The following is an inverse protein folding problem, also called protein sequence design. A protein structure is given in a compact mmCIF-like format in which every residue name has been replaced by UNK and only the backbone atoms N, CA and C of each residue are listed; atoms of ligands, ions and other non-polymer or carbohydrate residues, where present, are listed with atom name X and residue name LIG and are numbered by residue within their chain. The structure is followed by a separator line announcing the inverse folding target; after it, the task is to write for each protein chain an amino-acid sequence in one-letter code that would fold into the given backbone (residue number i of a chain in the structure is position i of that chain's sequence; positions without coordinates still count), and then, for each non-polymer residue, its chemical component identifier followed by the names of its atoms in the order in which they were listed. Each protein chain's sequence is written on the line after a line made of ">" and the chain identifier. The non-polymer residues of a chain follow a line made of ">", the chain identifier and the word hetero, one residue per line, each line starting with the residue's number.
data_IF_188837254275
#
_entry.id   IF_188837254275
#
_cell.length_a   1.000
_cell.length_b   1.000
_cell.length_c   1.000
_cell.angle_alpha   90.00
_cell.angle_beta   90.00
_cell.angle_gamma   90.00
#
_symmetry.space_group_name_H-M   'P 1'
#
loop_
_entity.id
_entity.type
_entity.pdbx_description
1 polymer ?
#
# COMPACT_ATOMS: atom_id res chain seq x y z
N UNK A 1 -24.12 -76.61 12.75
CA UNK A 1 -24.87 -77.01 13.73
C UNK A 1 -23.57 -77.71 14.94
N UNK A 2 -23.29 -77.10 15.94
CA UNK A 2 -22.72 -77.76 17.11
C UNK A 2 -23.03 -76.37 18.53
N UNK A 3 -23.67 -76.52 19.34
CA UNK A 3 -24.14 -76.00 20.70
C UNK A 3 -23.04 -75.91 21.89
N UNK A 4 -22.93 -75.01 22.40
CA UNK A 4 -22.63 -75.18 24.00
C UNK A 4 -21.59 -74.95 24.61
N UNK A 5 -20.94 -75.09 25.57
CA UNK A 5 -21.21 -73.28 26.72
C UNK A 5 -20.40 -73.60 27.36
N UNK A 6 -19.88 -71.99 28.41
CA UNK A 6 -18.91 -72.06 29.90
C UNK A 6 -17.79 -71.70 29.77
N UNK A 7 -18.10 -70.60 31.04
CA UNK A 7 -17.88 -70.52 32.75
C UNK A 7 -17.88 -69.56 33.20
N UNK A 8 -18.38 -69.20 34.38
CA UNK A 8 -18.63 -68.18 35.08
C UNK A 8 -17.34 -68.12 35.84
N UNK A 9 -16.89 -66.52 36.91
CA UNK A 9 -15.59 -66.53 37.72
C UNK A 9 -15.84 -65.25 38.12
N UNK A 10 -16.74 -64.35 38.98
CA UNK A 10 -16.40 -63.12 39.67
C UNK A 10 -15.28 -63.26 41.08
N UNK A 11 -14.99 -62.03 40.83
CA UNK A 11 -14.30 -61.99 42.15
C UNK A 11 -13.49 -60.08 42.52
N UNK A 12 -14.11 -59.51 43.22
CA UNK A 12 -14.22 -58.42 43.67
C UNK A 12 -13.15 -57.94 44.60
N UNK A 13 -13.05 -56.00 44.21
CA UNK A 13 -12.57 -55.27 45.51
C UNK A 13 -10.93 -54.78 45.12
N UNK A 14 -10.51 -54.20 45.21
CA UNK A 14 -10.25 -53.05 46.01
C UNK A 14 -9.68 -51.36 45.86
N UNK A 15 -10.61 -50.04 46.19
CA UNK A 15 -10.28 -49.20 45.45
C UNK A 15 -9.03 -48.53 46.83
N UNK A 16 -8.45 -47.57 45.79
CA UNK A 16 -7.32 -46.54 46.71
C UNK A 16 -7.45 -45.52 45.27
N UNK A 17 -7.49 -44.17 45.79
CA UNK A 17 -7.49 -43.14 44.84
C UNK A 17 -6.11 -42.45 44.62
N UNK A 18 -5.69 -41.72 43.75
CA UNK A 18 -4.38 -40.70 43.47
C UNK A 18 -4.83 -39.94 42.13
N UNK A 19 -5.33 -38.91 42.97
CA UNK A 19 -5.49 -37.36 41.97
C UNK A 19 -4.15 -36.84 41.59
N UNK A 20 -3.72 -37.01 40.38
CA UNK A 20 -2.75 -36.10 39.88
C UNK A 20 -2.55 -36.30 38.12
N UNK A 21 -2.67 -34.99 37.69
CA UNK A 21 -2.18 -34.11 37.04
C UNK A 21 -2.95 -35.11 35.12
N UNK A 22 -3.79 -34.12 34.95
CA UNK A 22 -3.85 -33.88 33.36
C UNK A 22 -4.52 -32.61 32.92
N UNK A 23 -4.15 -31.35 33.55
CA UNK A 23 -4.54 -30.25 32.98
C UNK A 23 -3.66 -29.96 32.06
N UNK A 24 -3.03 -30.32 30.66
CA UNK A 24 -1.95 -29.75 29.83
C UNK A 24 -2.68 -29.94 28.90
N UNK A 25 -2.34 -28.84 28.03
CA UNK A 25 -2.25 -28.53 26.87
C UNK A 25 -3.30 -28.81 25.68
N UNK A 26 -4.74 -28.31 25.53
CA UNK A 26 -5.30 -27.62 24.67
C UNK A 26 -5.22 -25.89 24.82
N UNK A 27 -4.40 -25.43 24.32
CA UNK A 27 -4.05 -24.27 24.22
C UNK A 27 -2.92 -23.78 22.95
N UNK A 28 -3.61 -24.73 21.91
CA UNK A 28 -2.68 -24.20 20.10
C UNK A 28 -4.01 -24.20 19.27
N UNK A 29 -4.49 -23.09 19.59
CA UNK A 29 -5.58 -22.81 18.40
C UNK A 29 -6.10 -21.44 18.41
N UNK A 30 -5.16 -20.21 18.83
CA UNK A 30 -5.42 -19.18 18.62
C UNK A 30 -4.38 -18.43 18.59
N UNK A 31 -3.75 -18.65 16.91
CA UNK A 31 -3.09 -17.93 16.06
C UNK A 31 -3.68 -16.78 15.52
N UNK A 32 -4.50 -15.60 15.89
CA UNK A 32 -4.47 -15.16 14.54
C UNK A 32 -3.61 -14.20 14.27
N UNK A 33 -3.01 -15.05 13.08
CA UNK A 33 -1.44 -15.02 12.80
C UNK A 33 -1.71 -15.72 10.54
N UNK A 34 -3.18 -15.42 9.92
CA UNK A 34 -2.90 -15.02 8.62
C UNK A 34 -1.59 -14.15 8.26
N UNK A 35 0.01 -14.41 8.33
CA UNK A 35 0.62 -14.23 7.66
C UNK A 35 0.47 -14.76 6.55
N UNK A 36 -0.34 -13.43 5.28
CA UNK A 36 -0.47 -13.66 3.90
C UNK A 36 0.72 -14.04 3.02
N UNK A 37 0.58 -15.62 2.32
CA UNK A 37 1.58 -16.11 2.31
C UNK A 37 2.62 -14.86 0.75
N UNK A 38 4.00 -14.81 1.26
CA UNK A 38 4.68 -13.72 0.21
C UNK A 38 4.24 -14.26 -1.35
N UNK A 39 4.19 -13.24 -2.41
CA UNK A 39 4.06 -13.50 -3.57
C UNK A 39 5.29 -14.66 -3.91
N UNK A 40 5.37 -15.29 -4.87
CA UNK A 40 5.87 -16.41 -5.65
C UNK A 40 6.60 -15.57 -7.14
N UNK A 41 7.45 -15.47 -7.64
CA UNK A 41 7.83 -14.68 -8.83
C UNK A 41 6.92 -14.83 -9.85
N UNK A 42 5.76 -15.95 -10.13
CA UNK A 42 4.72 -16.40 -11.38
C UNK A 42 3.99 -15.19 -10.57
N UNK A 43 3.54 -15.58 -9.00
CA UNK A 43 2.59 -14.54 -8.69
C UNK A 43 3.21 -12.93 -8.47
N UNK A 44 4.10 -12.56 -8.22
CA UNK A 44 4.57 -11.42 -8.51
C UNK A 44 4.33 -10.71 -10.11
N UNK A 45 4.48 -11.78 -11.05
CA UNK A 45 4.27 -11.55 -12.49
C UNK A 45 2.89 -11.33 -13.03
N UNK A 46 1.92 -12.24 -12.38
CA UNK A 46 0.49 -12.57 -12.49
C UNK A 46 -0.10 -10.79 -12.04
N UNK A 47 0.35 -10.21 -10.79
CA UNK A 47 -0.24 -9.07 -10.50
C UNK A 47 0.23 -7.81 -11.37
N UNK A 48 1.40 -8.01 -11.58
CA UNK A 48 2.07 -7.00 -12.98
C UNK A 48 1.15 -7.00 -14.38
N UNK A 49 0.88 -8.32 -14.71
CA UNK A 49 -0.13 -8.21 -15.71
C UNK A 49 -1.66 -7.92 -15.68
N UNK A 50 -1.81 -8.41 -14.53
CA UNK A 50 -3.14 -7.68 -14.09
C UNK A 50 -2.98 -6.17 -14.06
N UNK A 51 -2.07 -5.53 -13.06
CA UNK A 51 -1.75 -3.98 -12.97
C UNK A 51 -1.81 -3.73 -14.53
N UNK A 52 -1.51 -4.05 -15.53
CA UNK A 52 -0.87 -3.52 -17.02
C UNK A 52 -2.23 -4.17 -17.84
N UNK A 53 -2.95 -4.91 -17.50
CA UNK A 53 -4.43 -5.08 -17.88
C UNK A 53 -5.44 -3.26 -17.30
N UNK A 54 -5.35 -3.58 -16.15
CA UNK A 54 -6.19 -2.98 -15.39
C UNK A 54 -5.76 -0.79 -15.64
N UNK A 55 -4.62 -1.14 -16.23
CA UNK A 55 -3.60 0.53 -16.80
C UNK A 55 -4.32 0.75 -18.22
N UNK A 56 -4.24 -0.59 -19.39
CA UNK A 56 -4.31 -0.72 -20.46
C UNK A 56 -6.08 -0.16 -20.72
N UNK A 57 -7.14 -0.91 -19.82
CA UNK A 57 -8.47 -0.70 -19.74
C UNK A 57 -9.11 1.13 -19.13
N UNK A 58 -7.86 1.47 -18.58
CA UNK A 58 -8.44 2.94 -17.84
C UNK A 58 -7.66 3.58 -19.08
N UNK A 59 -6.32 3.81 -19.45
CA UNK A 59 -5.97 4.68 -19.87
C UNK A 59 -5.20 3.21 -21.50
N UNK A 60 -5.60 3.35 -22.86
CA UNK A 60 -5.15 2.93 -23.53
C UNK A 60 -4.16 3.59 -23.97
N UNK A 61 -4.30 4.82 -24.20
CA UNK A 61 -2.88 5.68 -25.58
C UNK A 61 -1.88 5.78 -24.12
N UNK A 62 -2.25 5.59 -23.01
CA UNK A 62 -0.73 5.81 -22.37
C UNK A 62 -0.20 3.66 -22.74
N UNK A 63 -0.53 3.07 -22.40
CA UNK A 63 0.28 1.70 -22.15
C UNK A 63 0.58 1.36 -23.25
N UNK A 64 -0.02 1.93 -24.42
CA UNK A 64 0.66 1.82 -25.95
C UNK A 64 1.98 2.36 -26.10
N UNK A 65 2.10 3.38 -25.21
CA UNK A 65 3.29 4.19 -25.34
C UNK A 65 4.24 4.17 -24.47
N UNK A 66 4.04 3.07 -23.59
CA UNK A 66 5.42 2.74 -22.75
C UNK A 66 5.66 1.23 -23.10
N UNK A 67 6.98 0.95 -23.20
CA UNK A 67 7.71 -0.18 -24.19
C UNK A 67 7.49 -1.74 -22.98
N UNK A 68 6.91 -2.62 -23.61
CA UNK A 68 6.31 -4.13 -23.05
C UNK A 68 5.39 -3.65 -22.04
N UNK A 69 4.17 -2.53 -21.83
CA UNK A 69 3.15 -2.89 -20.85
C UNK A 69 1.59 -2.63 -22.06
N UNK A 70 1.89 -2.78 -23.27
CA UNK A 70 0.78 -3.74 -24.13
C UNK A 70 0.24 -4.95 -23.80
N UNK A 71 -1.27 -5.21 -23.65
CA UNK A 71 -1.63 -6.50 -23.44
C UNK A 71 -1.14 -7.46 -23.91
N UNK A 72 -1.14 -7.59 -25.25
CA UNK A 72 0.03 -8.76 -26.42
C UNK A 72 1.27 -9.06 -25.66
N UNK A 73 2.09 -8.46 -25.15
CA UNK A 73 3.12 -8.45 -25.15
C UNK A 73 3.42 -9.50 -24.09
N UNK A 74 4.77 -10.28 -24.86
CA UNK A 74 4.95 -11.58 -23.97
C UNK A 74 6.26 -11.37 -22.86
N UNK A 75 6.79 -10.34 -23.11
CA UNK A 75 7.87 -9.86 -22.09
C UNK A 75 7.91 -10.01 -20.68
N UNK A 76 8.72 -10.64 -19.85
CA UNK A 76 8.46 -10.70 -18.48
C UNK A 76 8.19 -9.39 -17.74
N UNK A 77 7.63 -8.69 -16.51
CA UNK A 77 8.00 -7.69 -15.96
C UNK A 77 8.70 -6.78 -15.89
N UNK A 78 10.32 -7.49 -15.51
CA UNK A 78 11.55 -7.12 -15.22
C UNK A 78 12.30 -6.56 -16.65
N UNK A 79 11.72 -6.61 -17.98
CA UNK A 79 11.88 -6.18 -19.07
C UNK A 79 11.24 -4.52 -19.36
N UNK A 80 10.40 -4.32 -18.50
CA UNK A 80 8.76 -3.01 -19.15
C UNK A 80 9.41 -2.10 -18.26
N UNK A 81 9.36 -1.23 -19.42
CA UNK A 81 9.51 0.23 -19.38
C UNK A 81 9.12 0.70 -17.47
N UNK A 82 9.92 1.28 -17.13
CA UNK A 82 9.76 1.81 -15.67
C UNK A 82 9.67 0.70 -14.47
N UNK A 83 10.08 -0.58 -15.04
CA UNK A 83 10.00 -1.39 -13.71
C UNK A 83 11.80 -1.81 -13.78
N UNK A 84 12.03 -1.68 -12.38
CA UNK A 84 13.17 -2.30 -11.86
C UNK A 84 13.40 -3.36 -11.22
N UNK A 85 14.51 -4.41 -11.61
CA UNK A 85 14.32 -5.71 -10.63
C UNK A 85 15.68 -6.11 -10.29
N UNK A 86 15.22 -6.45 -9.10
CA UNK A 86 16.80 -6.91 -8.31
C UNK A 86 17.93 -8.43 -9.28
N UNK A 87 18.35 -8.71 -8.97
CA UNK A 87 19.14 -9.81 -9.09
C UNK A 87 18.05 -11.09 -9.27
N UNK A 88 17.49 -11.50 -8.74
CA UNK A 88 16.68 -12.38 -8.29
C UNK A 88 15.70 -12.52 -9.01
N UNK A 89 15.21 -11.10 -9.64
CA UNK A 89 14.45 -11.12 -10.47
C UNK A 89 13.24 -10.37 -9.76
N UNK A 90 13.35 -9.88 -8.58
CA UNK A 90 12.34 -9.24 -7.92
C UNK A 90 11.92 -7.50 -8.25
N UNK A 91 10.74 -7.73 -8.51
CA UNK A 91 10.46 -6.08 -8.74
C UNK A 91 10.93 -4.66 -7.20
N UNK A 92 11.79 -4.09 -7.28
CA UNK A 92 11.86 -3.40 -6.73
C UNK A 92 11.41 -1.89 -6.48
N UNK A 93 11.54 -1.40 -7.70
CA UNK A 93 10.83 0.28 -8.28
C UNK A 93 9.95 -0.20 -9.51
N UNK A 94 8.98 0.47 -8.74
CA UNK A 94 7.51 0.68 -10.43
C UNK A 94 7.32 2.16 -10.36
N UNK A 95 7.60 2.63 -11.31
CA UNK A 95 7.30 3.92 -11.33
C UNK A 95 6.55 4.27 -12.92
N UNK A 96 5.10 4.60 -12.60
CA UNK A 96 4.02 4.48 -13.29
C UNK A 96 3.79 6.18 -13.75
N UNK A 97 4.49 6.94 -13.30
CA UNK A 97 4.49 8.56 -13.30
C UNK A 97 4.69 8.85 -14.88
N UNK A 98 3.05 9.59 -15.64
CA UNK A 98 3.48 10.09 -16.98
C UNK A 98 3.59 11.35 -16.71
N UNK A 99 4.81 11.45 -17.04
CA UNK A 99 6.06 12.85 -17.64
C UNK A 99 5.70 12.73 -19.03
N UNK A 100 4.97 13.75 -19.61
CA UNK A 100 5.46 14.44 -20.78
C UNK A 100 6.82 13.98 -21.38
N UNK A 101 7.38 13.53 -22.58
CA UNK A 101 8.82 14.14 -23.14
C UNK A 101 8.99 15.23 -22.74
N UNK A 102 8.30 15.96 -22.92
CA UNK A 102 9.27 17.18 -22.18
C UNK A 102 9.91 17.62 -20.86
N UNK A 103 8.96 17.09 -20.17
CA UNK A 103 9.59 16.67 -18.80
C UNK A 103 10.61 15.58 -18.34
N UNK A 104 10.86 15.12 -19.45
CA UNK A 104 11.62 13.33 -19.45
C UNK A 104 13.34 14.64 -19.57
N UNK A 105 13.20 15.54 -20.40
CA UNK A 105 14.19 16.66 -21.09
C UNK A 105 14.74 17.16 -19.87
N UNK A 106 13.82 17.59 -18.30
CA UNK A 106 14.06 18.77 -17.45
C UNK A 106 14.33 17.82 -16.31
N UNK A 107 14.69 16.40 -16.55
CA UNK A 107 14.96 15.70 -15.45
C UNK A 107 16.43 15.91 -15.50
N UNK A 108 17.20 16.24 -16.12
CA UNK A 108 18.62 16.21 -16.44
C UNK A 108 19.38 17.75 -15.51
N UNK A 109 18.41 18.94 -15.58
CA UNK A 109 18.70 19.89 -14.65
C UNK A 109 17.83 20.59 -13.76
N UNK A 110 18.24 20.30 -12.37
CA UNK A 110 17.97 21.01 -11.17
C UNK A 110 16.71 20.46 -10.30
N UNK A 111 16.69 21.08 -9.02
CA UNK A 111 16.45 20.51 -7.73
C UNK A 111 15.05 21.45 -7.20
N UNK A 112 14.22 22.69 -7.83
CA UNK A 112 13.78 23.52 -7.64
C UNK A 112 12.45 23.75 -8.83
N UNK A 113 11.39 24.08 -8.19
CA UNK A 113 9.99 24.35 -8.60
C UNK A 113 10.08 23.89 -10.07
N UNK A 114 8.77 22.79 -9.17
CA UNK A 114 7.80 22.17 -10.38
C UNK A 114 6.70 23.01 -10.82
N UNK A 115 6.04 24.25 -11.38
CA UNK A 115 5.16 24.94 -11.60
C UNK A 115 4.56 23.84 -12.42
N UNK A 116 2.97 24.02 -12.48
CA UNK A 116 2.08 22.96 -12.92
C UNK A 116 1.86 23.75 -14.82
N UNK A 117 2.54 23.10 -15.44
CA UNK A 117 1.95 23.03 -17.29
C UNK A 117 0.65 22.71 -16.93
N UNK A 118 -0.42 23.63 -17.14
CA UNK A 118 -1.89 23.31 -17.61
C UNK A 118 -1.85 22.73 -19.05
N UNK A 119 -1.87 20.95 -18.96
CA UNK A 119 -1.98 20.66 -20.19
C UNK A 119 -3.46 21.17 -20.88
N UNK A 120 -3.28 21.76 -22.20
CA UNK A 120 -4.36 21.96 -22.82
C UNK A 120 -4.69 20.63 -23.87
N UNK A 121 -5.73 20.47 -22.74
CA UNK A 121 -6.27 18.70 -23.38
C UNK A 121 -7.82 19.14 -24.55
N UNK A 122 -7.60 19.53 -25.61
CA UNK A 122 -8.45 19.83 -26.39
C UNK A 122 -9.09 18.17 -26.56
N UNK A 123 -10.36 18.36 -26.66
CA UNK A 123 -11.39 16.69 -26.70
C UNK A 123 -11.40 16.12 -25.72
N UNK A 124 -12.05 16.31 -24.68
CA UNK A 124 -13.17 15.59 -23.58
C UNK A 124 -14.28 15.85 -23.44
N UNK A 125 -14.99 15.47 -24.78
CA UNK A 125 -16.62 15.42 -25.85
C UNK A 125 -16.47 13.69 -25.69
N UNK A 126 -16.56 13.60 -23.98
CA UNK A 126 -17.91 12.16 -23.87
C UNK A 126 -18.13 11.85 -22.46
N UNK A 127 -19.13 12.73 -21.81
CA UNK A 127 -19.53 12.39 -20.32
C UNK A 127 -20.34 10.92 -20.41
N UNK A 128 -19.07 9.68 -20.43
CA UNK A 128 -19.28 8.61 -19.84
C UNK A 128 -18.73 8.59 -18.51
N UNK A 129 -19.48 8.12 -17.76
CA UNK A 129 -18.13 8.59 -15.96
C UNK A 129 -16.89 6.86 -16.12
N UNK A 130 -16.06 7.70 -16.53
CA UNK A 130 -14.57 6.67 -17.17
C UNK A 130 -14.72 5.98 -15.85
N UNK A 131 -14.57 4.03 -15.86
CA UNK A 131 -14.54 3.89 -14.92
C UNK A 131 -12.97 3.99 -13.93
N UNK A 132 -12.76 4.29 -12.77
CA UNK A 132 -11.86 4.10 -11.82
C UNK A 132 -10.99 3.05 -12.33
N UNK A 133 -9.56 3.35 -12.21
CA UNK A 133 -8.32 2.47 -12.05
C UNK A 133 -7.98 2.20 -10.83
N UNK A 134 -8.56 0.80 -10.08
CA UNK A 134 -8.39 -0.05 -9.63
C UNK A 134 -6.83 -0.59 -9.70
N UNK A 135 -6.40 0.13 -8.54
CA UNK A 135 -4.74 -0.33 -8.45
C UNK A 135 -5.05 -2.30 -7.83
N UNK A 136 -4.24 -3.12 -8.13
CA UNK A 136 -4.27 -4.42 -7.61
C UNK A 136 -3.91 -4.71 -6.06
N UNK A 137 -4.88 -5.38 -4.91
CA UNK A 137 -4.40 -5.10 -3.66
C UNK A 137 -3.31 -6.10 -3.63
N UNK A 138 -3.05 -6.87 -4.30
CA UNK A 138 -2.07 -7.95 -4.20
C UNK A 138 -0.49 -7.25 -4.71
N UNK A 139 -0.18 -5.92 -4.95
CA UNK A 139 0.61 -5.17 -4.91
C UNK A 139 1.24 -4.94 -3.24
N UNK A 140 0.52 -4.73 -2.42
CA UNK A 140 0.77 -4.76 -1.10
C UNK A 140 0.90 -5.90 -0.32
N UNK A 141 1.59 -7.17 -1.54
CA UNK A 141 1.93 -8.70 -0.39
C UNK A 141 3.92 -8.45 -1.79
N UNK A 142 4.28 -7.89 -2.36
CA UNK A 142 5.22 -7.78 -2.90
C UNK A 142 6.45 -6.88 -2.19
N UNK A 143 7.33 -7.88 -1.72
CA UNK A 143 7.75 -7.89 -0.49
C UNK A 143 9.37 -7.38 -1.00
N UNK A 144 9.46 -7.33 -2.39
CA UNK A 144 10.56 -6.64 -2.65
C UNK A 144 10.68 -5.27 -3.07
N UNK A 145 9.43 -4.68 -3.21
CA UNK A 145 8.71 -3.17 -3.65
C UNK A 145 9.34 -2.28 -2.56
N UNK A 146 10.53 -1.49 -3.11
CA UNK A 146 10.94 -0.54 -2.31
C UNK A 146 10.51 0.90 -2.53
N UNK A 147 10.23 1.07 -3.77
CA UNK A 147 9.55 2.10 -4.49
C UNK A 147 7.87 1.93 -5.37
N UNK A 148 7.00 2.79 -5.14
CA UNK A 148 5.95 3.00 -5.58
C UNK A 148 6.15 4.22 -6.39
N UNK A 149 5.80 4.39 -7.26
CA UNK A 149 5.14 5.99 -8.25
C UNK A 149 4.16 5.35 -9.17
N UNK A 150 3.32 6.35 -8.93
CA UNK A 150 1.92 6.54 -10.05
C UNK A 150 1.64 7.85 -9.99
N UNK A 151 1.38 8.02 -11.67
CA UNK A 151 0.91 9.14 -11.90
C UNK A 151 0.30 9.67 -12.69
N UNK A 152 -1.19 9.58 -13.13
CA UNK A 152 -1.98 9.84 -14.49
C UNK A 152 -3.07 10.49 -13.69
N UNK A 153 -3.92 11.39 -14.79
CA UNK A 153 -4.85 12.06 -14.96
C UNK A 153 -6.53 11.19 -15.18
N UNK A 154 -6.62 10.19 -13.93
CA UNK A 154 -7.63 8.94 -13.82
C UNK A 154 -8.05 9.08 -12.72
N UNK A 155 -9.72 8.57 -12.31
CA UNK A 155 -10.23 8.19 -11.24
C UNK A 155 -9.28 7.08 -10.34
N UNK A 156 -9.29 7.18 -9.23
CA UNK A 156 -7.71 5.97 -8.66
C UNK A 156 -8.71 5.34 -7.73
N UNK A 157 -8.95 4.40 -7.16
CA UNK A 157 -9.12 3.53 -6.21
C UNK A 157 -8.11 2.96 -5.56
N UNK A 158 -7.56 2.96 -4.46
CA UNK A 158 -6.39 2.64 -3.39
C UNK A 158 -7.10 1.41 -2.84
N UNK A 159 -6.75 0.52 -2.92
CA UNK A 159 -7.00 -0.87 -2.16
C UNK A 159 -7.14 -0.77 -0.51
N UNK A 160 -8.21 -0.89 0.50
CA UNK A 160 -7.55 -1.49 2.10
C UNK A 160 -6.71 -1.97 2.51
N UNK A 161 -6.12 -3.10 1.33
CA UNK A 161 -5.32 -3.72 1.79
C UNK A 161 -3.95 -3.14 2.10
N UNK A 162 -3.94 -2.37 1.31
CA UNK A 162 -2.50 -1.47 1.54
C UNK A 162 -2.19 -0.68 2.77
N UNK A 163 -3.55 -0.57 3.41
CA UNK A 163 -2.87 -0.49 4.87
C UNK A 163 -3.19 -1.39 5.94
N UNK A 164 -3.33 -2.84 5.34
CA UNK A 164 -2.62 -3.88 6.18
C UNK A 164 -1.33 -3.87 7.24
N UNK A 165 -1.58 -5.12 8.24
CA UNK A 165 -0.33 -5.30 8.95
C UNK A 165 0.32 -6.38 8.25
N UNK A 166 1.39 -5.82 7.63
CA UNK A 166 2.29 -6.34 6.83
C UNK A 166 2.39 -6.53 5.44
N UNK A 167 1.52 -5.10 4.80
CA UNK A 167 1.26 -4.74 3.51
C UNK A 167 2.66 -4.00 3.19
N UNK A 168 3.12 -4.09 2.12
CA UNK A 168 4.50 -3.16 1.90
C UNK A 168 5.63 -3.64 2.71
N UNK A 169 6.22 -4.30 3.12
CA UNK A 169 7.49 -4.94 3.94
C UNK A 169 8.74 -3.95 3.75
N UNK A 170 9.24 -4.08 2.40
CA UNK A 170 10.08 -3.28 2.19
C UNK A 170 9.87 -1.67 1.47
N UNK A 171 8.77 -1.45 1.49
CA UNK A 171 8.62 0.09 0.80
C UNK A 171 8.57 1.42 1.50
N UNK A 172 9.70 1.70 1.24
CA UNK A 172 10.78 3.01 1.27
C UNK A 172 10.14 4.24 0.99
N UNK A 173 9.32 3.96 -0.24
CA UNK A 173 9.17 5.63 -1.20
C UNK A 173 7.15 5.57 -1.87
N UNK A 174 6.68 6.26 -1.14
CA UNK A 174 4.82 6.00 -2.15
C UNK A 174 4.80 7.14 -2.31
N UNK A 175 4.42 7.03 -3.65
CA UNK A 175 3.88 8.40 -4.53
C UNK A 175 2.63 8.17 -5.55
N UNK A 176 1.82 8.92 -5.06
CA UNK A 176 0.36 8.13 -5.73
C UNK A 176 -0.23 10.00 -6.48
N UNK A 177 0.24 10.34 -7.62
CA UNK A 177 -0.44 11.13 -8.34
C UNK A 177 -1.99 11.05 -9.25
N UNK A 178 -3.03 11.46 -9.04
CA UNK A 178 -4.31 10.99 -9.80
C UNK A 178 -5.12 12.26 -10.20
N UNK A 179 -5.68 12.00 -11.10
CA UNK A 179 -7.17 12.80 -11.37
C UNK A 179 -7.84 13.27 -9.99
N UNK A 180 -8.66 12.24 -9.67
CA UNK A 180 -9.68 12.28 -8.70
C UNK A 180 -9.68 10.99 -7.77
N UNK A 181 -9.63 10.35 -6.33
CA UNK A 181 -9.95 9.64 -5.38
C UNK A 181 -11.29 8.93 -5.83
N UNK A 182 -11.68 7.69 -6.04
CA UNK A 182 -12.96 6.90 -5.87
C UNK A 182 -12.68 6.33 -4.54
N UNK A 183 -13.59 7.30 -3.76
CA UNK A 183 -13.88 7.07 -1.93
C UNK A 183 -12.62 7.47 -1.19
N UNK A 184 -12.26 6.88 -0.27
CA UNK A 184 -11.48 7.25 0.69
C UNK A 184 -10.06 6.76 0.42
N UNK A 185 -9.40 7.66 1.39
CA UNK A 185 -7.65 6.96 1.63
C UNK A 185 -7.89 5.25 1.97
N UNK A 186 -7.25 4.62 2.16
CA UNK A 186 -6.70 3.40 3.04
C UNK A 186 -6.40 4.39 4.20
N UNK A 187 -6.94 3.37 5.35
CA UNK A 187 -6.46 3.61 6.93
C UNK A 187 -5.48 2.98 6.88
N UNK A 188 -4.66 3.01 7.58
CA UNK A 188 -3.26 2.22 7.62
C UNK A 188 -3.29 1.71 9.72
N UNK A 189 -3.11 0.55 9.47
CA UNK A 189 -2.96 0.01 10.66
C UNK A 189 -1.72 -0.11 11.32
N UNK A 190 -1.41 -0.43 12.62
CA UNK A 190 -0.21 -0.72 13.07
C UNK A 190 0.57 -1.91 12.28
N UNK A 191 1.83 -1.87 12.27
CA UNK A 191 2.48 -3.16 11.24
C UNK A 191 2.21 -3.00 9.80
N UNK A 192 1.56 -2.29 9.22
CA UNK A 192 1.83 -1.83 8.00
C UNK A 192 3.15 -0.77 7.48
N UNK A 193 3.55 -1.05 6.48
CA UNK A 193 4.48 0.03 5.72
C UNK A 193 5.47 0.26 6.94
N UNK A 194 6.07 -0.60 7.52
CA UNK A 194 7.39 -0.24 9.01
C UNK A 194 8.30 0.50 8.22
N UNK A 195 8.24 0.45 7.00
CA UNK A 195 10.49 0.95 6.59
C UNK A 195 9.70 2.59 5.71
N UNK A 196 8.44 2.63 5.68
CA UNK A 196 8.09 3.78 4.80
C UNK A 196 8.18 5.09 5.45
N UNK A 197 9.36 5.96 4.34
CA UNK A 197 9.86 7.11 4.61
C UNK A 197 8.77 7.98 3.93
N UNK A 198 8.94 8.01 3.06
CA UNK A 198 8.48 9.52 1.97
C UNK A 198 6.99 8.63 1.67
N UNK A 199 6.23 9.59 1.46
CA UNK A 199 4.83 9.41 1.11
C UNK A 199 4.96 11.28 0.68
N UNK A 200 4.27 11.20 -1.15
CA UNK A 200 3.59 12.07 -1.83
C UNK A 200 2.09 11.87 -2.46
N UNK A 201 1.74 12.33 -2.39
CA UNK A 201 -0.21 12.34 -2.48
C UNK A 201 -0.57 13.15 -3.16
N UNK A 202 -0.98 13.68 -4.21
CA UNK A 202 -1.55 14.63 -5.14
C UNK A 202 -2.58 14.50 -5.71
N UNK A 203 -3.90 15.05 -5.30
CA UNK A 203 -5.17 14.56 -6.74
C UNK A 203 -6.00 16.14 -6.83
N UNK A 204 -5.83 16.09 -8.18
CA UNK A 204 -7.22 17.43 -8.45
C UNK A 204 -8.02 17.48 -7.51
N UNK A 205 -9.36 16.83 -7.27
CA UNK A 205 -10.02 16.89 -6.07
C UNK A 205 -9.36 17.39 -4.41
N UNK A 206 -10.06 18.38 -4.43
CA UNK A 206 -9.54 19.68 -2.99
C UNK A 206 -10.31 18.81 -1.86
N UNK A 207 -11.57 17.37 -1.74
CA UNK A 207 -12.00 17.12 -1.04
C UNK A 207 -11.60 15.98 -0.37
N UNK A 208 -10.19 15.19 -1.01
CA UNK A 208 -9.26 14.30 -0.51
C UNK A 208 -8.94 14.62 1.23
N UNK A 209 -9.40 13.84 2.30
CA UNK A 209 -9.24 14.27 3.68
C UNK A 209 -8.06 12.93 3.78
N UNK A 210 -7.16 13.46 4.65
CA UNK A 210 -6.51 12.22 5.18
C UNK A 210 -6.40 11.67 6.36
N UNK A 211 -6.19 10.73 6.05
CA UNK A 211 -7.49 9.38 7.34
C UNK A 211 -6.34 10.32 8.84
N UNK A 212 -7.66 10.54 9.33
CA UNK A 212 -6.81 10.78 11.13
C UNK A 212 -6.07 9.25 11.42
N UNK A 213 -6.14 8.21 11.05
CA UNK A 213 -5.29 6.91 11.84
C UNK A 213 -3.93 6.64 11.61
N UNK A 214 -3.38 7.38 9.99
CA UNK A 214 -2.15 7.39 9.81
C UNK A 214 -1.16 8.33 11.11
N UNK A 215 -1.65 8.94 11.64
CA UNK A 215 -1.27 9.82 12.48
C UNK A 215 -1.29 9.86 14.18
N UNK A 216 -2.56 9.25 14.46
CA UNK A 216 -2.85 8.90 15.95
C UNK A 216 -2.21 8.31 16.32
N UNK A 217 -1.03 7.36 16.38
CA UNK A 217 -0.22 6.81 17.27
C UNK A 217 0.81 6.83 16.71
N UNK A 218 1.95 6.36 17.26
CA UNK A 218 3.31 6.28 17.23
C UNK A 218 3.91 5.08 16.34
N UNK A 219 3.33 4.12 16.58
CA UNK A 219 3.48 2.86 15.73
C UNK A 219 2.42 2.52 14.52
N UNK A 220 2.29 3.66 13.87
CA UNK A 220 1.83 3.65 12.49
C UNK A 220 2.52 4.48 12.21
N UNK A 221 2.80 4.19 10.93
CA UNK A 221 4.47 4.59 10.02
C UNK A 221 5.79 4.99 10.90
N UNK A 222 5.96 4.04 11.42
CA UNK A 222 6.98 4.67 12.30
C UNK A 222 8.54 4.75 12.00
N UNK A 223 8.40 5.32 10.81
CA UNK A 223 9.70 5.10 9.70
C UNK A 223 9.34 6.94 9.07
N UNK A 224 8.48 7.35 8.70
CA UNK A 224 7.79 8.31 8.09
C UNK A 224 8.60 9.28 8.76
N UNK A 225 9.27 10.15 7.37
CA UNK A 225 10.43 11.15 7.91
C UNK A 225 9.68 12.44 7.04
N UNK A 226 9.18 12.16 5.72
CA UNK A 226 9.07 13.20 4.45
C UNK A 226 7.16 13.11 4.10
N UNK A 227 6.27 14.09 4.17
CA UNK A 227 5.08 13.89 3.54
C UNK A 227 4.54 15.11 2.90
N UNK A 228 3.92 15.13 1.75
CA UNK A 228 3.61 16.11 0.86
C UNK A 228 2.18 15.58 0.48
N UNK A 229 0.89 16.89 1.37
CA UNK A 229 -0.02 16.60 1.05
C UNK A 229 -1.09 17.77 1.42
N UNK A 230 -1.85 17.77 0.85
CA UNK A 230 -3.60 18.60 1.26
C UNK A 230 -4.05 18.73 2.95
N UNK A 231 -4.23 19.33 3.59
CA UNK A 231 -5.35 19.34 5.25
C UNK A 231 -4.93 18.43 6.03
N UNK A 232 -4.17 18.53 6.82
CA UNK A 232 -3.25 17.71 7.92
C UNK A 232 -4.47 17.36 8.96
N UNK A 233 -5.07 16.06 9.67
CA UNK A 233 -6.38 15.73 10.57
C UNK A 233 -5.22 16.31 11.90
N UNK A 234 -5.98 17.13 12.90
CA UNK A 234 -5.46 17.55 14.17
C UNK A 234 -5.03 16.40 15.07
N UNK A 235 -5.17 15.00 15.04
CA UNK A 235 -4.67 13.88 15.42
C UNK A 235 -3.72 13.63 15.25
N UNK A 236 -2.72 13.96 14.02
CA UNK A 236 -1.54 13.64 13.99
C UNK A 236 -0.53 14.45 14.70
N UNK A 237 -0.76 15.46 15.52
CA UNK A 237 0.23 15.84 16.46
C UNK A 237 0.93 15.08 17.21
N UNK A 238 0.64 13.73 17.30
CA UNK A 238 1.62 12.79 18.31
C UNK A 238 1.75 11.36 17.24
N UNK A 239 2.05 11.13 16.06
CA UNK A 239 1.93 9.78 15.19
C UNK A 239 3.40 10.12 14.89
N UNK A 240 3.93 11.11 14.50
CA UNK A 240 5.05 10.91 13.81
C UNK A 240 6.19 11.65 14.48
N UNK A 241 6.93 10.47 14.97
CA UNK A 241 8.61 11.20 15.64
C UNK A 241 9.38 11.73 14.91
N UNK A 242 9.40 11.28 13.62
CA UNK A 242 10.49 11.44 12.47
C UNK A 242 10.50 11.97 11.42
N UNK A 243 9.27 13.21 11.57
CA UNK A 243 8.50 13.75 10.40
C UNK A 243 9.40 15.24 10.58
N UNK A 244 10.37 14.82 9.45
CA UNK A 244 11.57 15.74 9.09
C UNK A 244 11.22 17.07 8.36
N UNK A 245 10.13 16.79 7.77
CA UNK A 245 10.01 17.74 6.22
C UNK A 245 8.22 17.05 5.88
N UNK A 246 7.24 18.46 5.75
CA UNK A 246 6.18 18.46 5.79
C UNK A 246 5.66 19.46 4.59
N UNK A 247 5.34 19.34 3.57
CA UNK A 247 5.34 20.10 2.44
C UNK A 247 3.55 20.45 2.55
N UNK A 248 3.36 21.92 2.97
CA UNK A 248 2.16 22.61 2.64
C UNK A 248 1.79 23.23 1.80
N UNK A 249 2.92 23.20 0.95
CA UNK A 249 2.85 24.43 -0.30
C UNK A 249 1.45 24.44 -1.14
N UNK A 250 0.71 25.64 -1.56
CA UNK A 250 -0.32 26.06 -2.20
C UNK A 250 -1.31 25.33 -2.45
N UNK A 251 -1.75 25.20 -0.94
CA UNK A 251 -2.37 24.44 -0.14
C UNK A 251 -4.30 25.77 0.10
N UNK A 252 -3.71 27.04 0.23
CA UNK A 252 -4.43 28.22 0.31
C UNK A 252 -4.94 28.01 1.69
N UNK A 253 -3.92 27.29 2.22
CA UNK A 253 -4.54 27.31 3.85
C UNK A 253 -4.71 29.03 4.80
N UNK A 254 -5.96 28.76 5.57
CA UNK A 254 -6.54 29.95 6.07
C UNK A 254 -6.79 29.04 7.97
N UNK A 255 -6.82 30.36 8.31
CA UNK A 255 -6.47 29.74 9.80
C UNK A 255 -5.31 29.54 10.40
N UNK A 256 -5.64 28.96 12.09
CA UNK A 256 -4.01 28.50 12.54
C UNK A 256 -3.67 27.31 12.54
N UNK A 257 -2.82 26.64 12.30
CA UNK A 257 -2.19 25.40 13.09
C UNK A 257 -3.13 25.13 14.14
N UNK A 258 -3.46 23.34 14.42
CA UNK A 258 -4.22 23.19 15.82
C UNK A 258 -2.59 22.55 16.21
N UNK A 259 -3.36 23.61 18.22
CA UNK A 259 -2.40 23.59 18.62
C UNK A 259 -1.44 22.05 19.40
N UNK A 260 -2.01 20.60 19.60
CA UNK A 260 -1.35 19.76 19.36
C UNK A 260 -0.36 19.31 18.46
N UNK A 261 -0.10 20.26 17.39
CA UNK A 261 0.92 20.00 16.08
C UNK A 261 2.14 20.93 16.97
N UNK A 262 2.37 21.74 18.03
CA UNK A 262 3.15 22.44 17.92
C UNK A 262 4.06 21.97 18.65
N UNK A 263 3.77 20.83 19.44
CA UNK A 263 4.56 19.57 20.34
C UNK A 263 4.64 18.55 19.30
N UNK A 264 4.01 18.23 18.60
CA UNK A 264 3.44 17.20 18.08
C UNK A 264 4.27 16.43 16.85
N UNK A 265 5.59 17.47 16.30
CA UNK A 265 6.23 17.19 15.34
C UNK A 265 7.53 16.97 15.91
N UNK A 266 8.21 16.56 16.83
CA UNK A 266 9.44 16.89 17.77
C UNK A 266 10.81 17.13 16.44
N UNK A 267 10.84 16.45 15.62
CA UNK A 267 12.02 16.01 14.53
C UNK A 267 11.83 16.95 13.10
N UNK A 268 10.49 17.76 13.26
CA UNK A 268 10.40 19.19 11.85
C UNK A 268 11.11 20.13 12.12
N UNK A 269 11.98 20.04 10.52
CA UNK A 269 12.85 20.77 10.25
C UNK A 269 12.33 22.03 9.41
N UNK A 270 11.43 21.62 8.58
CA UNK A 270 10.78 22.40 7.24
C UNK A 270 9.27 22.09 7.31
N UNK A 271 8.52 23.18 7.37
CA UNK A 271 7.03 23.29 6.86
C UNK A 271 6.92 24.17 5.70
#
# INVERSE_FOLDING_TARGET
>A
MKRHPGCHGATAATRVPAAVGMVAFLLLALLPGTSGAYLTLAQEAAVMIKLRHDLHSAQPALAQKLVDWRPNSTAVPCGWEMVVCDTQLRITNLDLRWFSPEDKAARRFSPTGMRPVVADSGNASAAGSAPALRLPPELARMRHLEKFSFGMTVRLALPSEWGQPGSFPSLLWLSVHGGSLEGALPDIRPGAMLLLRTIRLQFTSTTVMLPPSWGSRVDVLPALNELERFTLPPEWGAGFPKLELLLLDELGLTGRFPGTWQHGFPALQSM
#
